data_IF_901045501566
#
_entry.id   IF_901045501566
#
_cell.length_a   1.000
_cell.length_b   1.000
_cell.length_c   1.000
_cell.angle_alpha   90.00
_cell.angle_beta   90.00
_cell.angle_gamma   90.00
#
_symmetry.space_group_name_H-M   'P 1'
#
loop_
_entity.id
_entity.type
_entity.pdbx_description
1 polymer ?
#
# COMPACT_ATOMS: atom_id res chain seq x y z
N UNK A 1 13.76 11.28 -12.19
CA UNK A 1 12.65 10.62 -11.70
C UNK A 1 11.65 12.19 -10.73
N UNK A 2 10.22 12.57 -11.89
CA UNK A 2 9.47 13.75 -11.02
C UNK A 2 9.07 13.27 -9.93
N UNK A 3 9.43 14.03 -8.42
CA UNK A 3 8.12 13.50 -7.37
C UNK A 3 7.46 14.45 -6.95
N UNK A 4 6.10 13.97 -7.23
CA UNK A 4 4.42 14.93 -6.73
C UNK A 4 4.80 15.05 -5.04
N UNK A 5 5.41 16.42 -4.84
CA UNK A 5 5.93 16.47 -3.54
C UNK A 5 4.29 17.51 -3.03
N UNK A 6 3.56 17.12 -2.08
CA UNK A 6 2.55 17.07 -1.33
C UNK A 6 2.37 18.28 -0.43
N UNK A 7 3.35 18.20 0.20
CA UNK A 7 4.23 18.60 1.19
C UNK A 7 5.47 18.45 1.92
N UNK A 8 6.17 19.52 2.48
CA UNK A 8 7.72 19.39 2.92
C UNK A 8 7.90 20.89 3.86
N UNK A 9 8.52 20.20 4.69
CA UNK A 9 9.02 20.81 5.70
C UNK A 9 10.19 20.65 6.70
N UNK A 10 10.70 21.02 7.53
CA UNK A 10 12.24 20.80 8.13
C UNK A 10 12.30 19.40 8.84
N UNK A 11 10.87 18.91 8.76
CA UNK A 11 10.42 17.50 9.90
C UNK A 11 10.06 16.65 9.35
N UNK A 12 9.37 16.39 8.18
CA UNK A 12 9.06 15.47 7.39
C UNK A 12 9.08 16.05 5.66
N UNK A 13 8.14 14.99 4.67
CA UNK A 13 8.12 15.13 3.19
C UNK A 13 6.86 14.24 3.02
N UNK A 14 5.70 14.83 2.47
CA UNK A 14 4.65 13.40 1.93
C UNK A 14 5.19 14.01 0.35
N UNK A 15 4.81 12.86 -0.29
CA UNK A 15 5.18 12.74 -1.47
C UNK A 15 3.79 11.83 -1.88
N UNK A 16 2.89 12.08 -3.22
CA UNK A 16 2.14 11.06 -3.74
C UNK A 16 2.97 10.39 -4.88
N UNK A 17 2.91 9.49 -4.55
CA UNK A 17 3.76 8.00 -5.28
C UNK A 17 2.47 6.99 -5.98
N UNK A 18 3.34 7.74 -7.98
CA UNK A 18 3.02 7.01 -8.86
C UNK A 18 3.21 5.63 -8.47
N UNK A 19 1.85 4.96 -9.47
CA UNK A 19 1.82 3.29 -9.84
C UNK A 19 3.35 3.08 -10.32
N UNK A 20 4.01 1.90 -10.39
CA UNK A 20 4.57 1.63 -11.22
C UNK A 20 5.96 1.80 -10.79
N UNK A 21 5.80 2.33 -9.50
CA UNK A 21 7.34 2.68 -8.80
C UNK A 21 7.72 2.34 -7.23
N UNK A 22 8.36 1.39 -7.30
CA UNK A 22 8.92 0.91 -5.89
C UNK A 22 9.37 1.95 -4.86
N UNK A 23 9.07 1.42 -3.58
CA UNK A 23 9.62 2.54 -2.44
C UNK A 23 11.40 2.18 -1.75
N UNK A 24 11.43 0.95 -2.34
CA UNK A 24 12.47 0.24 -1.68
C UNK A 24 13.50 -0.12 -2.53
N UNK A 25 14.93 -0.20 -3.08
CA UNK A 25 15.65 -1.31 -4.08
C UNK A 25 15.43 -2.18 -3.52
N UNK A 26 15.10 -3.10 -4.45
CA UNK A 26 14.97 -4.92 -4.21
C UNK A 26 15.89 -5.76 -5.53
N UNK A 27 15.56 -7.11 -6.09
CA UNK A 27 16.20 -7.36 -6.12
C UNK A 27 15.64 -7.21 -7.75
N UNK A 28 15.99 -7.22 -8.77
CA UNK A 28 15.62 -6.26 -10.11
C UNK A 28 15.06 -4.76 -10.12
N UNK A 29 15.01 -4.14 -9.27
CA UNK A 29 14.59 -3.23 -8.77
C UNK A 29 15.59 -2.10 -7.87
N UNK A 30 16.72 -1.58 -8.54
CA UNK A 30 17.96 -0.79 -7.77
C UNK A 30 18.45 0.56 -7.88
N UNK A 31 17.77 0.78 -9.47
CA UNK A 31 17.87 2.48 -9.12
C UNK A 31 16.58 3.33 -9.95
N UNK A 32 15.82 2.36 -9.57
CA UNK A 32 14.29 3.27 -10.34
C UNK A 32 13.85 3.49 -9.00
N UNK A 33 13.95 3.31 -7.37
CA UNK A 33 12.70 3.36 -6.86
C UNK A 33 12.70 5.08 -6.12
N UNK A 34 11.96 4.84 -5.39
CA UNK A 34 11.36 6.38 -4.69
C UNK A 34 12.31 6.84 -3.79
N UNK A 35 13.32 5.61 -3.20
CA UNK A 35 14.54 6.01 -1.93
C UNK A 35 15.61 6.94 -2.98
N UNK A 36 15.63 6.26 -4.39
CA UNK A 36 16.72 6.79 -5.37
C UNK A 36 16.44 8.23 -5.73
N UNK A 37 14.91 8.72 -5.95
CA UNK A 37 14.43 9.60 -6.46
C UNK A 37 14.60 10.72 -5.00
N UNK A 38 14.22 10.39 -4.11
CA UNK A 38 14.43 11.03 -3.04
C UNK A 38 15.93 11.40 -2.43
N UNK A 39 17.00 10.76 -2.59
CA UNK A 39 18.25 10.94 -2.21
C UNK A 39 18.67 11.68 -3.55
N UNK A 40 18.49 11.62 -4.12
CA UNK A 40 19.07 12.71 -6.00
C UNK A 40 17.78 14.18 -5.50
N UNK A 41 16.79 14.00 -4.87
CA UNK A 41 16.69 15.68 -4.84
C UNK A 41 16.53 16.41 -3.98
N UNK A 42 16.92 15.54 -2.44
CA UNK A 42 18.02 16.35 -1.31
C UNK A 42 19.28 16.35 -1.67
N UNK A 43 19.93 15.61 -2.34
CA UNK A 43 21.67 16.07 -2.50
C UNK A 43 21.16 17.25 -3.90
N UNK A 44 20.76 17.63 -4.80
CA UNK A 44 20.70 18.89 -5.27
C UNK A 44 20.15 19.99 -4.31
N UNK A 45 19.54 19.70 -3.16
CA UNK A 45 19.34 20.62 -1.89
C UNK A 45 20.55 21.32 -1.53
N UNK A 46 21.63 19.94 -1.44
CA UNK A 46 22.79 20.19 -0.51
C UNK A 46 22.69 19.37 0.85
N UNK A 47 21.05 18.78 0.81
CA UNK A 47 21.19 18.20 2.32
C UNK A 47 21.49 16.99 2.13
N UNK A 48 21.93 15.91 3.10
CA UNK A 48 21.59 14.27 3.10
C UNK A 48 20.52 13.78 4.10
N UNK A 49 20.14 13.02 3.90
CA UNK A 49 19.02 12.72 4.64
C UNK A 49 19.31 10.70 4.41
N UNK A 50 19.32 10.20 5.64
CA UNK A 50 18.66 8.89 5.58
C UNK A 50 17.09 8.32 4.91
N UNK A 51 17.23 7.55 4.16
CA UNK A 51 15.53 6.98 3.75
C UNK A 51 14.69 6.36 4.90
N UNK A 52 13.60 7.45 5.12
CA UNK A 52 12.51 6.62 6.78
C UNK A 52 11.48 7.13 6.06
N UNK A 53 10.85 6.45 5.49
CA UNK A 53 9.55 5.99 5.09
C UNK A 53 8.31 5.37 6.37
N UNK A 54 7.78 6.42 6.66
CA UNK A 54 6.69 5.97 7.80
C UNK A 54 5.70 5.11 7.58
N UNK A 55 5.56 4.81 6.23
CA UNK A 55 4.35 3.84 5.46
C UNK A 55 4.93 3.03 4.30
N UNK A 56 4.38 2.21 3.85
CA UNK A 56 4.73 1.64 2.88
C UNK A 56 3.42 1.44 1.78
N UNK A 57 3.85 1.82 0.39
CA UNK A 57 2.79 1.33 -0.58
C UNK A 57 3.15 0.05 -1.95
N UNK A 58 2.87 -0.68 -1.97
CA UNK A 58 3.15 -1.58 -3.48
C UNK A 58 3.79 -1.09 -4.54
N UNK A 59 4.34 -1.18 -5.04
CA UNK A 59 4.94 -0.56 -6.68
C UNK A 59 3.80 -0.34 -7.13
N UNK A 60 2.67 -0.85 -7.35
CA UNK A 60 1.24 -0.43 -8.13
C UNK A 60 0.81 0.29 -7.73
N UNK A 61 0.82 0.45 -6.33
CA UNK A 61 -0.39 1.51 -5.37
C UNK A 61 -0.15 3.14 -5.22
N UNK A 62 -0.97 3.64 -6.08
CA UNK A 62 -1.11 4.89 -5.76
C UNK A 62 -1.35 5.78 -4.77
N UNK A 63 -0.45 6.93 -4.34
CA UNK A 63 -0.92 7.35 -2.89
C UNK A 63 -0.04 8.10 -2.21
N UNK A 64 -0.38 8.53 -1.02
CA UNK A 64 0.58 9.36 -0.18
C UNK A 64 1.43 8.55 0.51
N UNK A 65 2.13 8.35 0.54
CA UNK A 65 3.93 8.48 1.75
C UNK A 65 4.71 9.49 2.11
N UNK A 66 4.65 9.12 3.72
CA UNK A 66 4.84 10.11 4.37
C UNK A 66 6.26 9.48 5.08
N UNK A 67 7.20 10.38 4.38
CA UNK A 67 9.08 10.37 4.76
C UNK A 67 9.28 11.11 6.13
N UNK A 68 10.12 10.65 7.23
CA UNK A 68 10.54 11.67 7.79
C UNK A 68 11.91 11.95 7.40
N UNK A 69 12.51 13.54 7.88
CA UNK A 69 13.90 13.76 7.14
C UNK A 69 14.66 13.60 8.41
N UNK A 70 14.74 13.46 9.63
CA UNK A 70 15.15 13.25 10.78
C UNK A 70 15.05 12.11 11.68
N UNK A 71 15.89 11.59 12.41
CA UNK A 71 15.38 10.49 13.30
C UNK A 71 14.09 10.71 14.26
N UNK A 72 14.50 12.03 14.72
CA UNK A 72 13.71 11.80 15.68
C UNK A 72 11.64 12.27 15.31
N UNK A 73 11.86 12.79 14.09
CA UNK A 73 10.55 12.75 12.86
C UNK A 73 9.65 11.50 12.90
N UNK A 74 10.81 10.65 12.63
CA UNK A 74 10.49 9.40 12.15
C UNK A 74 10.46 8.47 13.55
N UNK A 75 10.68 8.82 14.76
CA UNK A 75 9.98 7.66 15.86
C UNK A 75 8.58 8.44 16.42
N UNK A 76 8.31 9.85 16.34
CA UNK A 76 6.96 10.70 16.42
C UNK A 76 6.17 9.77 15.42
N UNK A 77 6.33 9.92 14.14
CA UNK A 77 5.61 9.82 13.41
C UNK A 77 5.34 8.03 13.18
N UNK A 78 6.14 7.25 13.22
CA UNK A 78 6.19 5.69 13.67
C UNK A 78 4.96 5.47 14.72
N UNK A 79 5.16 6.13 16.05
CA UNK A 79 4.56 6.34 17.13
C UNK A 79 2.88 6.52 16.79
N UNK A 80 3.04 7.75 15.95
CA UNK A 80 1.16 8.14 15.25
C UNK A 80 0.93 7.03 14.53
N UNK A 81 1.55 6.61 14.10
CA UNK A 81 1.45 5.31 13.13
C UNK A 81 0.80 4.04 13.99
N UNK A 82 1.34 3.71 14.93
CA UNK A 82 1.54 2.56 15.74
C UNK A 82 -0.05 2.84 16.81
N UNK A 83 -0.34 3.75 17.23
CA UNK A 83 -1.40 4.38 17.90
C UNK A 83 -2.61 5.05 17.69
N UNK A 84 -2.60 4.90 16.09
CA UNK A 84 -3.63 5.65 15.13
C UNK A 84 -3.97 6.48 14.98
N UNK A 85 -3.25 7.44 15.12
CA UNK A 85 -2.92 8.31 14.92
C UNK A 85 -2.91 9.14 13.81
N UNK A 86 -2.22 8.59 13.03
CA UNK A 86 -1.95 8.22 11.33
C UNK A 86 -3.14 7.53 11.06
N UNK A 87 -4.11 7.62 10.59
CA UNK A 87 -4.90 6.53 9.53
C UNK A 87 -4.65 6.39 8.21
N UNK A 88 -4.88 5.08 7.88
CA UNK A 88 -4.55 4.88 6.58
C UNK A 88 -5.84 4.01 5.76
N UNK A 89 -6.03 5.44 4.98
CA UNK A 89 -7.01 5.02 4.16
C UNK A 89 -7.03 4.90 2.95
N UNK A 90 -7.62 4.01 2.10
CA UNK A 90 -7.53 3.44 0.85
C UNK A 90 -8.87 3.33 -0.07
N UNK A 91 -8.86 3.73 -1.15
CA UNK A 91 -10.14 3.57 -2.34
C UNK A 91 -9.77 2.29 -3.15
N UNK A 92 -10.29 1.44 -3.40
CA UNK A 92 -10.13 0.10 -4.02
C UNK A 92 -11.24 0.07 -5.22
N UNK A 93 -11.31 -0.57 -6.28
CA UNK A 93 -12.25 -1.39 -7.11
C UNK A 93 -12.38 -2.76 -6.71
N UNK A 94 -12.67 -3.28 -6.26
CA UNK A 94 -12.87 -4.86 -6.24
C UNK A 94 -13.57 -5.48 -7.02
N UNK A 95 -13.81 -7.06 -7.27
CA UNK A 95 -14.84 -7.47 -7.96
C UNK A 95 -16.21 -8.06 -7.26
N UNK A 96 -16.75 -7.66 -8.24
CA UNK A 96 -18.25 -8.14 -7.89
C UNK A 96 -19.34 -7.35 -7.03
N UNK A 97 -20.40 -7.72 -6.54
CA UNK A 97 -21.13 -6.52 -5.62
C UNK A 97 -20.32 -6.79 -3.94
N UNK A 98 -19.80 -6.11 -3.30
CA UNK A 98 -18.91 -6.27 -1.79
C UNK A 98 -20.36 -5.81 -1.15
N UNK A 99 -20.40 -6.26 -0.04
CA UNK A 99 -21.03 -6.21 0.76
C UNK A 99 -21.35 -4.50 1.34
N UNK A 100 -22.08 -4.20 2.18
CA UNK A 100 -22.17 -3.01 2.52
C UNK A 100 -21.04 -1.99 3.53
N UNK A 101 -20.76 -3.50 4.10
CA UNK A 101 -19.20 -2.97 4.76
C UNK A 101 -19.15 -4.02 6.02
N UNK A 102 -17.99 -4.16 6.45
CA UNK A 102 -17.16 -5.19 7.49
C UNK A 102 -15.67 -5.22 7.77
N UNK A 103 -15.88 -6.08 9.00
CA UNK A 103 -14.14 -6.11 9.04
C UNK A 103 -13.74 -7.46 8.46
N UNK A 104 -12.53 -7.75 8.17
CA UNK A 104 -11.81 -8.73 7.54
C UNK A 104 -10.67 -8.98 8.89
N UNK A 105 -10.84 -10.12 9.61
CA UNK A 105 -9.89 -9.96 10.68
C UNK A 105 -9.03 -11.40 10.38
N UNK A 106 -7.90 -11.51 9.29
CA UNK A 106 -7.87 -12.53 8.68
C UNK A 106 -6.05 -12.62 8.64
N UNK A 107 -5.19 -13.50 9.75
CA UNK A 107 -3.51 -13.35 9.89
C UNK A 107 -3.26 -13.68 7.95
N UNK A 108 -1.59 -12.96 8.11
CA UNK A 108 -1.54 -13.05 6.60
C UNK A 108 -0.32 -13.54 6.93
N UNK A 109 0.01 -14.47 6.08
CA UNK A 109 1.93 -14.94 6.03
C UNK A 109 2.44 -15.15 4.42
N UNK A 110 3.54 -15.68 4.15
CA UNK A 110 4.22 -15.86 2.98
C UNK A 110 3.30 -17.27 2.40
N UNK A 111 3.53 -17.16 0.97
CA UNK A 111 2.56 -18.23 0.51
C UNK A 111 3.69 -19.28 0.31
N UNK A 112 3.81 -20.49 0.61
CA UNK A 112 4.31 -21.37 0.35
C UNK A 112 6.33 -20.93 0.32
N UNK A 113 6.37 -21.38 -0.66
CA UNK A 113 7.88 -21.41 -1.09
C UNK A 113 8.19 -19.61 -1.94
N UNK A 114 7.04 -19.19 -2.20
CA UNK A 114 6.79 -17.29 -3.04
C UNK A 114 7.47 -16.81 -2.05
N UNK A 115 8.38 -15.72 -2.68
CA UNK A 115 9.07 -14.50 -2.11
C UNK A 115 8.15 -13.78 -2.11
N UNK A 116 7.08 -13.26 -3.19
CA UNK A 116 6.33 -12.49 -3.25
C UNK A 116 4.85 -12.64 -2.52
N UNK A 117 4.48 -13.44 -2.91
CA UNK A 117 3.27 -13.52 -2.60
C UNK A 117 2.88 -13.91 -1.22
N UNK A 118 1.51 -13.74 -0.87
CA UNK A 118 0.95 -13.56 0.62
C UNK A 118 -0.50 -14.48 0.29
N UNK A 119 -0.72 -14.89 1.84
CA UNK A 119 -1.99 -15.89 1.83
C UNK A 119 -2.48 -15.63 3.37
N UNK A 120 -3.68 -15.82 3.61
CA UNK A 120 -4.27 -15.95 4.90
C UNK A 120 -3.90 -17.45 5.34
N UNK A 121 -2.99 -17.35 6.34
CA UNK A 121 -2.82 -18.62 7.42
C UNK A 121 -3.22 -18.34 8.41
N UNK A 122 -4.33 -18.69 9.27
CA UNK A 122 -4.90 -19.02 10.57
C UNK A 122 -3.56 -19.21 11.79
N UNK A 123 -2.82 -20.17 11.28
CA UNK A 123 -1.77 -20.83 12.05
C UNK A 123 -0.15 -20.34 12.16
N UNK A 124 0.09 -19.62 11.27
CA UNK A 124 1.18 -18.99 11.37
C UNK A 124 1.48 -17.40 10.56
N UNK A 125 0.34 -16.46 9.99
CA UNK A 125 0.05 -15.14 9.61
C UNK A 125 0.26 -14.73 10.81
N UNK A 126 0.54 -13.29 10.29
CA UNK A 126 0.62 -12.41 11.25
C UNK A 126 -0.58 -11.44 11.36
N UNK A 127 -0.89 -11.22 12.38
CA UNK A 127 -2.52 -10.72 12.81
C UNK A 127 -2.55 -9.47 11.68
N UNK A 128 -3.40 -9.38 11.27
CA UNK A 128 -3.99 -8.45 9.97
C UNK A 128 -5.42 -7.97 9.53
N UNK A 129 -5.38 -6.90 9.86
CA UNK A 129 -7.44 -5.94 10.54
C UNK A 129 -7.48 -5.69 9.24
N UNK A 130 -8.75 -5.35 8.57
CA UNK A 130 -9.20 -4.54 7.84
C UNK A 130 -10.16 -4.01 7.77
N UNK A 131 -10.86 -2.63 7.84
CA UNK A 131 -12.15 -2.48 7.83
C UNK A 131 -12.71 -1.99 6.15
N UNK A 132 -13.66 -2.13 5.61
CA UNK A 132 -14.48 -2.12 4.57
C UNK A 132 -15.49 -1.32 4.77
N UNK A 133 -15.92 -0.52 3.75
CA UNK A 133 -16.70 0.14 3.21
C UNK A 133 -17.32 0.44 1.68
N UNK A 134 -18.40 -0.74 1.28
CA UNK A 134 -18.66 0.12 -0.18
C UNK A 134 -19.28 1.45 -0.23
N UNK A 135 -18.59 2.09 -1.12
CA UNK A 135 -19.53 3.50 -1.72
C UNK A 135 -20.41 3.25 -3.07
N UNK A 136 -20.07 2.81 -3.60
CA UNK A 136 -20.76 2.19 -4.77
C UNK A 136 -20.55 0.49 -5.63
N UNK A 137 -22.02 0.30 -6.19
CA UNK A 137 -21.53 -0.79 -7.36
C UNK A 137 -21.82 -0.30 -8.64
N UNK A 138 -20.96 -0.75 -9.13
CA UNK A 138 -21.42 -0.70 -10.89
C UNK A 138 -21.50 -1.86 -11.86
N UNK A 139 -22.78 -2.10 -12.07
CA UNK A 139 -23.55 -3.63 -12.98
C UNK A 139 -22.62 -3.85 -13.99
N UNK A 140 -22.05 -2.72 -15.03
CA UNK A 140 -21.59 -3.06 -16.20
C UNK A 140 -20.70 -3.59 -16.29
N UNK A 141 -19.21 -3.17 -15.08
CA UNK A 141 -18.30 -3.40 -14.92
C UNK A 141 -18.32 -4.81 -14.19
N UNK A 142 -19.14 -4.81 -13.55
CA UNK A 142 -19.45 -6.17 -12.06
C UNK A 142 -18.17 -5.77 -11.11
N UNK A 143 -17.81 -4.08 -10.78
CA UNK A 143 -16.92 -3.89 -10.03
C UNK A 143 -17.93 -3.14 -8.77
N UNK A 144 -17.42 -2.60 -7.60
CA UNK A 144 -17.78 -2.30 -6.22
C UNK A 144 -16.66 -1.45 -5.65
N UNK A 145 -16.54 -0.05 -5.78
CA UNK A 145 -15.76 0.87 -5.07
C UNK A 145 -15.95 0.86 -3.77
N UNK A 146 -14.95 0.18 -2.82
CA UNK A 146 -14.50 0.34 -1.42
C UNK A 146 -13.33 0.93 -0.82
N UNK A 147 -13.93 1.92 0.21
CA UNK A 147 -13.21 2.36 1.05
C UNK A 147 -12.57 1.04 2.22
N UNK A 148 -11.16 1.20 2.01
CA UNK A 148 -10.61 0.01 3.01
C UNK A 148 -9.45 0.85 4.35
N UNK A 149 -10.06 1.16 5.53
CA UNK A 149 -8.94 1.50 6.54
C UNK A 149 -8.20 0.28 6.95
N UNK A 150 -7.00 0.64 7.38
CA UNK A 150 -6.05 -0.41 8.13
C UNK A 150 -5.70 -0.30 9.66
N UNK A 151 -5.90 -1.26 10.61
CA UNK A 151 -5.52 -1.34 10.89
C UNK A 151 -3.91 -1.54 11.59
N UNK A 152 -3.66 -2.82 11.19
CA UNK A 152 -2.15 -3.29 10.69
C UNK A 152 -1.95 -3.04 8.75
N UNK A 153 -0.88 -3.69 9.01
CA UNK A 153 0.31 -2.82 7.71
C UNK A 153 1.22 -3.79 7.10
N UNK A 154 0.40 -5.30 6.52
CA UNK A 154 1.38 -6.02 6.31
C UNK A 154 1.40 -6.26 4.97
N UNK A 155 2.25 -6.75 4.20
CA UNK A 155 2.65 -6.57 2.79
C UNK A 155 1.06 -7.28 1.82
N UNK A 156 1.15 -6.66 0.85
CA UNK A 156 -0.26 -7.08 0.27
C UNK A 156 -1.65 -6.86 0.95
N UNK A 157 -1.81 -6.56 2.00
CA UNK A 157 -2.82 -7.05 2.91
C UNK A 157 -4.02 -6.74 2.25
N UNK A 158 -4.36 -5.32 1.58
CA UNK A 158 -5.61 -5.23 0.84
C UNK A 158 -6.08 -6.24 -0.21
N UNK A 159 -5.49 -6.62 -0.99
CA UNK A 159 -5.18 -7.34 -1.97
C UNK A 159 -5.32 -8.96 -1.22
N UNK A 160 -5.00 -9.06 -0.39
CA UNK A 160 -5.06 -10.68 0.06
C UNK A 160 -6.38 -10.79 0.63
N UNK A 161 -6.79 -9.84 1.55
CA UNK A 161 -8.12 -9.53 2.32
C UNK A 161 -9.25 -9.61 1.29
N UNK A 162 -9.21 -8.44 -0.09
CA UNK A 162 -10.56 -8.59 -0.78
C UNK A 162 -10.59 -9.84 -1.50
N UNK A 163 -9.03 -10.40 -1.68
CA UNK A 163 -9.28 -12.00 -2.48
C UNK A 163 -10.00 -12.97 -1.13
N UNK A 164 -9.69 -13.14 -0.16
CA UNK A 164 -9.85 -14.36 0.97
C UNK A 164 -11.88 -13.77 0.96
N UNK A 165 -12.16 -12.99 1.14
CA UNK A 165 -13.61 -12.73 1.10
C UNK A 165 -14.33 -12.84 -0.38
N UNK A 166 -13.92 -12.93 -1.31
CA UNK A 166 -14.17 -13.27 -2.66
C UNK A 166 -14.26 -12.42 -3.76
N UNK A 167 -13.97 -11.37 -3.53
CA UNK A 167 -13.97 -10.32 -3.87
C UNK A 167 -12.28 -9.15 -4.14
N UNK A 168 -11.29 -10.13 -5.20
CA UNK A 168 -10.40 -9.59 -5.68
C UNK A 168 -10.11 -8.42 -6.00
N UNK A 169 -9.16 -7.57 -6.04
CA UNK A 169 -8.94 -6.60 -6.93
C UNK A 169 -8.83 -7.00 -8.53
N UNK A 170 -9.87 -6.06 -9.55
CA UNK A 170 -9.44 -5.99 -11.05
C UNK A 170 -8.11 -5.76 -11.50
N UNK A 171 -7.41 -6.46 -12.36
CA UNK A 171 -6.05 -6.44 -12.53
C UNK A 171 -5.24 -6.90 -11.80
N UNK A 172 -5.16 -7.44 -10.50
CA UNK A 172 -4.13 -8.18 -9.76
C UNK A 172 -3.49 -9.59 -10.13
N UNK A 173 -2.71 -9.97 -10.84
CA UNK A 173 -2.37 -10.70 -12.04
C UNK A 173 -1.59 -11.53 -10.71
N UNK A 174 -1.62 -11.03 -9.14
CA UNK A 174 -0.90 -12.28 -8.33
C UNK A 174 -2.22 -12.89 -7.32
N UNK A 175 -3.58 -12.21 -7.33
CA UNK A 175 -4.49 -12.45 -6.42
C UNK A 175 -5.70 -12.68 -7.11
N UNK A 176 -5.75 -12.55 -8.26
CA UNK A 176 -7.44 -12.32 -9.30
C UNK A 176 -6.88 -13.26 -10.59
N UNK A 177 -7.25 -14.69 -10.40
CA UNK A 177 -7.51 -15.35 -11.76
C UNK A 177 -7.94 -15.02 -12.97
N UNK A 178 -9.02 -13.73 -13.26
CA UNK A 178 -9.54 -12.99 -14.56
C UNK A 178 -8.72 -11.69 -14.77
N UNK A 179 -7.47 -11.52 -14.29
CA UNK A 179 -7.13 -10.20 -14.12
C UNK A 179 -7.38 -9.71 -16.02
N UNK A 180 -7.35 -10.17 -16.76
CA UNK A 180 -7.45 -9.98 -18.59
C UNK A 180 -8.11 -9.24 -18.79
N UNK A 181 -9.36 -9.24 -17.89
CA UNK A 181 -10.64 -8.27 -18.33
C UNK A 181 -10.25 -7.10 -18.43
N UNK A 182 -9.28 -6.53 -17.47
CA UNK A 182 -9.05 -5.31 -16.98
C UNK A 182 -7.52 -4.50 -17.46
N UNK A 183 -6.90 -5.38 -17.50
CA UNK A 183 -5.14 -5.37 -18.21
C UNK A 183 -4.80 -5.05 -16.77
N UNK A 184 -3.29 -4.38 -16.69
CA UNK A 184 -1.81 -4.82 -15.20
C UNK A 184 -2.83 -3.40 -14.04
N UNK A 185 -3.29 -4.28 -12.83
CA UNK A 185 -3.21 -3.22 -11.31
C UNK A 185 -2.43 -1.66 -11.87
N UNK A 186 -3.18 -0.81 -12.08
CA UNK A 186 -2.62 0.47 -12.29
C UNK A 186 -2.34 0.81 -10.66
#
# INVERSE_FOLDING_TARGET
>A
MDLDICYEDRDLLIINKAAGVPIHPSQGNHDNTLANGIAWYLGEKGETAAYRAINRLDRDTTGLLILARHALSACILSEMVRTHAIRRCYLAAATGLVPPEGVIDAPIARAGTSTIERCVDFERGDSARTHYRTLCYNPDTNCSLVELRLETGRTHQIRVHMKHIGHPLPGDFLYNPDYRLIGRQA
#
